data_IF_834918217316
#
_entry.id   IF_834918217316
#
_cell.length_a   1.000
_cell.length_b   1.000
_cell.length_c   1.000
_cell.angle_alpha   90.00
_cell.angle_beta   90.00
_cell.angle_gamma   90.00
#
_symmetry.space_group_name_H-M   'P 1'
#
loop_
_entity.id
_entity.type
_entity.pdbx_description
1 polymer ?
#
# COMPACT_ATOMS: atom_id res chain seq x y z
N UNK A 1 30.80 -1.93 17.26
CA UNK A 1 30.24 -2.54 15.92
C UNK A 1 28.51 -2.97 15.83
N UNK A 2 27.59 -1.71 16.07
CA UNK A 2 26.43 -1.64 16.57
C UNK A 2 25.91 -0.92 15.53
N UNK A 3 25.23 -1.57 14.37
CA UNK A 3 24.20 -0.87 13.41
C UNK A 3 23.48 -1.60 12.95
N UNK A 4 23.31 -2.72 12.78
CA UNK A 4 22.46 -4.08 12.04
C UNK A 4 21.38 -4.46 11.97
N UNK A 5 20.51 -3.73 13.09
CA UNK A 5 19.31 -4.45 14.01
C UNK A 5 18.15 -3.05 13.50
N UNK A 6 18.51 -1.93 13.54
CA UNK A 6 17.21 -0.91 13.00
C UNK A 6 16.86 -0.59 11.85
N UNK A 7 18.11 -0.64 10.95
CA UNK A 7 18.11 -0.62 9.64
C UNK A 7 17.38 -1.70 9.20
N UNK A 8 17.11 -2.52 9.03
CA UNK A 8 16.45 -3.78 8.57
C UNK A 8 14.68 -3.40 8.78
N UNK A 9 14.14 -3.23 10.29
CA UNK A 9 13.10 -2.81 10.42
C UNK A 9 12.49 -1.90 9.91
N UNK A 10 13.46 -0.41 9.42
CA UNK A 10 13.28 1.01 9.08
C UNK A 10 12.69 0.84 7.55
N UNK A 11 13.63 -0.36 6.76
CA UNK A 11 13.62 -0.63 5.61
C UNK A 11 12.63 -1.17 5.17
N UNK A 12 11.84 -2.45 5.94
CA UNK A 12 11.09 -3.07 5.62
C UNK A 12 9.30 -2.31 5.72
N UNK A 13 9.48 -1.81 6.94
CA UNK A 13 8.48 -0.49 7.04
C UNK A 13 8.25 0.57 5.57
N UNK A 14 9.61 1.09 5.62
CA UNK A 14 9.38 1.66 4.40
C UNK A 14 8.96 0.90 3.22
N UNK A 15 9.38 -0.04 2.74
CA UNK A 15 9.32 -0.86 1.84
C UNK A 15 7.66 -1.15 1.71
N UNK A 16 6.84 -1.56 2.57
CA UNK A 16 5.53 -1.60 2.82
C UNK A 16 4.41 -0.24 2.52
N UNK A 17 5.50 0.20 3.14
CA UNK A 17 4.63 2.34 3.05
C UNK A 17 4.52 2.57 1.52
N UNK A 18 5.53 2.18 0.92
CA UNK A 18 5.70 2.76 -0.74
C UNK A 18 4.89 1.63 -1.43
N UNK A 19 4.86 0.26 -1.15
CA UNK A 19 3.79 -0.56 -1.55
C UNK A 19 2.79 -0.29 -1.52
N UNK A 20 1.82 0.08 -0.37
CA UNK A 20 0.61 0.42 -0.03
C UNK A 20 0.61 1.49 -0.81
N UNK A 21 1.25 2.62 -0.97
CA UNK A 21 0.86 3.78 -1.94
C UNK A 21 1.31 3.74 -3.36
N UNK A 22 1.81 2.27 -4.19
CA UNK A 22 1.56 2.28 -5.34
C UNK A 22 0.25 1.24 -6.28
N UNK A 23 -0.07 0.77 -4.41
CA UNK A 23 -1.42 -0.07 -4.70
C UNK A 23 -2.55 1.19 -4.92
N UNK A 24 -2.36 2.32 -3.99
CA UNK A 24 -3.43 2.98 -3.39
C UNK A 24 -3.64 4.05 -5.10
N UNK A 25 -2.77 4.59 -5.16
CA UNK A 25 -2.35 5.12 -6.59
C UNK A 25 -2.92 4.71 -7.81
N UNK A 26 -2.36 3.56 -7.75
CA UNK A 26 -3.14 2.02 -8.94
C UNK A 26 -4.58 2.10 -8.96
N UNK A 27 -5.11 1.65 -7.64
CA UNK A 27 -6.89 1.68 -7.57
C UNK A 27 -7.53 3.56 -8.00
N UNK A 28 -6.91 4.36 -7.29
CA UNK A 28 -7.22 5.58 -7.52
C UNK A 28 -7.61 5.95 -9.02
N UNK A 29 -6.49 5.73 -9.56
CA UNK A 29 -6.27 6.02 -11.23
C UNK A 29 -6.85 5.08 -12.08
N UNK A 30 -7.17 3.85 -11.44
CA UNK A 30 -8.12 3.17 -12.30
C UNK A 30 -9.51 3.81 -12.33
N UNK A 31 -9.88 3.67 -11.16
CA UNK A 31 -11.32 4.74 -10.91
C UNK A 31 -11.44 5.55 -11.49
N UNK A 32 -10.42 6.68 -11.83
CA UNK A 32 -10.82 7.65 -12.63
C UNK A 32 -10.90 7.75 -13.81
N UNK A 33 -9.78 6.61 -14.44
CA UNK A 33 -9.66 6.22 -15.68
C UNK A 33 -10.84 5.80 -16.67
N UNK A 34 -10.97 4.78 -15.52
CA UNK A 34 -11.51 3.46 -16.32
C UNK A 34 -13.45 4.03 -17.07
N UNK A 35 -14.18 5.20 -16.35
CA UNK A 35 -15.14 5.79 -16.48
C UNK A 35 -14.75 6.52 -18.04
N UNK A 36 -13.42 6.81 -18.21
CA UNK A 36 -13.66 8.16 -19.41
C UNK A 36 -13.00 7.34 -19.94
N UNK A 37 -12.57 5.90 -20.46
CA UNK A 37 -12.56 5.08 -21.56
C UNK A 37 -14.00 4.51 -22.42
N UNK A 38 -13.80 5.03 -23.28
CA UNK A 38 -14.94 4.97 -24.32
C UNK A 38 -15.36 3.10 -24.92
N UNK A 39 -14.48 2.45 -23.75
CA UNK A 39 -15.17 1.03 -23.41
C UNK A 39 -15.77 0.65 -22.25
N UNK A 40 -16.79 -0.02 -22.34
CA UNK A 40 -17.88 -0.61 -21.01
C UNK A 40 -16.91 -0.81 -20.13
N UNK A 41 -16.34 -1.12 -18.92
CA UNK A 41 -16.06 -1.62 -18.02
C UNK A 41 -16.99 -2.22 -17.13
N UNK A 42 -16.83 -3.25 -17.23
CA UNK A 42 -17.48 -4.45 -16.09
C UNK A 42 -17.61 -4.11 -15.04
N UNK A 43 -18.20 -4.10 -14.21
CA UNK A 43 -18.40 -3.81 -12.94
C UNK A 43 -17.80 -4.29 -11.64
N UNK A 44 -17.43 -5.54 -11.98
CA UNK A 44 -15.75 -6.43 -11.35
C UNK A 44 -14.69 -5.45 -11.66
N UNK A 45 -14.35 -4.76 -12.66
CA UNK A 45 -13.42 -4.07 -12.25
C UNK A 45 -13.56 -2.76 -11.48
N UNK A 46 -14.28 -2.34 -11.59
CA UNK A 46 -14.86 -1.10 -10.67
C UNK A 46 -14.81 -1.33 -9.01
N UNK A 47 -15.14 -2.77 -8.60
CA UNK A 47 -14.46 -3.42 -7.31
C UNK A 47 -13.13 -3.73 -6.87
N UNK A 48 -12.94 -4.19 -8.06
CA UNK A 48 -11.04 -4.38 -8.32
C UNK A 48 -10.33 -3.22 -8.05
N UNK A 49 -11.04 -1.76 -8.62
CA UNK A 49 -9.53 -0.54 -7.84
C UNK A 49 -10.02 -0.13 -6.87
N UNK A 50 -11.48 -0.16 -6.54
CA UNK A 50 -12.05 0.35 -4.98
C UNK A 50 -11.30 -1.20 -4.14
N UNK A 51 -10.95 -2.12 -4.62
CA UNK A 51 -10.42 -3.38 -2.69
C UNK A 51 -8.71 -2.58 -3.07
N UNK A 52 -8.18 -2.48 -4.38
CA UNK A 52 -6.48 -2.21 -4.68
C UNK A 52 -6.25 -1.14 -3.65
N UNK A 53 -7.59 0.24 -3.42
CA UNK A 53 -7.16 1.46 -3.16
C UNK A 53 -7.73 1.10 -1.60
N UNK A 54 -8.90 0.61 -1.04
CA UNK A 54 -8.98 -0.05 0.45
C UNK A 54 -7.50 -0.78 0.96
N UNK A 55 -6.73 -1.94 0.05
CA UNK A 55 -5.84 -2.61 0.47
C UNK A 55 -4.28 -1.65 0.41
N UNK A 56 -4.55 -0.80 -0.26
CA UNK A 56 -3.45 0.23 -0.61
C UNK A 56 -3.43 1.01 0.66
N UNK A 57 -4.24 1.63 0.88
CA UNK A 57 -4.48 2.48 2.30
C UNK A 57 -4.05 1.43 3.71
N UNK A 58 -4.52 0.86 3.57
CA UNK A 58 -4.39 -0.05 5.11
C UNK A 58 -3.03 -0.55 5.11
N UNK A 59 -2.34 -1.21 3.82
CA UNK A 59 -1.18 -1.54 3.70
C UNK A 59 0.26 -0.32 4.53
N UNK A 60 -0.79 0.79 3.29
CA UNK A 60 0.34 1.90 3.45
C UNK A 60 0.39 2.18 4.65
N UNK A 61 -0.98 2.29 5.17
CA UNK A 61 -0.85 2.82 6.91
C UNK A 61 -0.25 2.41 7.87
N UNK A 62 -0.78 0.72 7.60
CA UNK A 62 -0.63 -0.25 9.09
C UNK A 62 0.98 -0.29 8.73
N UNK A 63 2.09 -0.48 7.63
CA UNK A 63 3.19 -1.10 7.24
C UNK A 63 3.70 -0.28 8.39
N UNK A 64 4.10 0.92 8.04
CA UNK A 64 4.95 1.72 9.02
C UNK A 64 4.74 1.92 10.39
N UNK A 65 3.96 1.34 11.08
CA UNK A 65 3.04 1.17 12.38
C UNK A 65 3.71 0.05 12.89
N UNK A 66 3.38 -1.22 11.83
CA UNK A 66 3.84 -2.52 12.51
C UNK A 66 4.96 -2.88 12.43
N UNK A 67 5.71 -2.41 11.65
CA UNK A 67 7.08 -2.77 11.24
C UNK A 67 8.06 -1.54 11.98
N UNK A 68 8.08 -0.40 11.76
CA UNK A 68 8.63 0.55 12.11
C UNK A 68 8.13 0.98 13.75
N UNK A 69 7.29 0.86 13.97
CA UNK A 69 7.27 0.99 15.82
C UNK A 69 6.93 -0.12 16.27
N UNK A 70 5.72 -0.88 16.42
CA UNK A 70 5.48 -1.95 16.97
C UNK A 70 6.76 -3.52 17.23
N UNK A 71 7.44 -3.54 16.01
CA UNK A 71 8.36 -4.84 16.10
C UNK A 71 9.10 -4.46 16.34
N UNK A 72 9.71 -3.42 16.69
CA UNK A 72 10.96 -2.91 17.49
C UNK A 72 10.75 -2.89 18.80
N UNK A 73 9.19 -2.52 19.04
CA UNK A 73 9.50 -2.57 20.83
C UNK A 73 8.92 -3.56 21.37
N UNK A 74 8.65 -4.77 20.43
CA UNK A 74 8.18 -6.16 21.05
C UNK A 74 9.71 -6.79 21.09
N UNK A 75 10.38 -6.89 20.11
CA UNK A 75 12.25 -7.13 20.64
C UNK A 75 12.69 -6.42 21.44
#
# INVERSE_FOLDING_TARGET
MTQYSTTNYAKLAKSGFFLGIALFVSGALGGIIAPGLQTPVPGWEHTLFLYAEIIGTVVGFFSPLVFGVVLPLVD
#
